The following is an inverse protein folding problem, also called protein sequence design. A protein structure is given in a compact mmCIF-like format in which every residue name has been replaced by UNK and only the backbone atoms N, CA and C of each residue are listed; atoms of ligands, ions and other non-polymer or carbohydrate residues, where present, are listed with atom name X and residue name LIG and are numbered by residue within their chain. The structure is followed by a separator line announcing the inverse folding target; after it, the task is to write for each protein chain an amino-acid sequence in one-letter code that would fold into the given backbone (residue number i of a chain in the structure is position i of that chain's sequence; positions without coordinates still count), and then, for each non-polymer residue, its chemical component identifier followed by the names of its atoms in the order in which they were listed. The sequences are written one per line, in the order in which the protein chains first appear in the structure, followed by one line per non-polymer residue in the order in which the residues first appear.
data_IF_134867758775
#
_entry.id   IF_134867758775
#
_cell.length_a   1.000
_cell.length_b   1.000
_cell.length_c   1.000
_cell.angle_alpha   90.00
_cell.angle_beta   90.00
_cell.angle_gamma   90.00
#
_symmetry.space_group_name_H-M   'P 1'
#
loop_
_entity.id
_entity.type
_entity.pdbx_description
1 polymer ?
#
# COMPACT_ATOMS: atom_id res chain seq x y z
N UNK A 1 -16.39 24.20 -39.90
CA UNK A 1 -15.67 23.37 -38.64
C UNK A 1 -13.81 23.64 -39.06
N UNK A 2 -13.25 23.75 -37.98
CA UNK A 2 -11.88 23.50 -38.85
C UNK A 2 -11.67 22.46 -37.56
N UNK A 3 -10.73 21.32 -38.22
CA UNK A 3 -10.53 20.09 -37.50
C UNK A 3 -9.30 20.22 -36.87
N UNK A 4 -8.61 19.60 -35.43
CA UNK A 4 -6.90 19.57 -35.55
C UNK A 4 -6.98 18.21 -35.64
N UNK A 5 -5.59 17.77 -36.18
CA UNK A 5 -4.88 16.07 -35.62
C UNK A 5 -5.33 15.75 -34.61
N UNK A 6 -5.41 14.27 -34.49
CA UNK A 6 -5.44 13.83 -33.19
C UNK A 6 -4.68 12.55 -32.76
N UNK A 7 -3.34 13.23 -33.83
CA UNK A 7 -1.79 12.53 -33.17
C UNK A 7 -1.42 13.56 -31.99
N UNK A 8 -0.72 12.94 -30.72
CA UNK A 8 -0.34 13.40 -29.65
C UNK A 8 0.80 14.38 -30.41
N UNK A 9 1.12 15.47 -29.93
CA UNK A 9 1.77 16.67 -30.52
C UNK A 9 1.91 17.13 -31.96
N UNK A 10 0.69 16.97 -32.97
CA UNK A 10 0.27 17.36 -34.05
C UNK A 10 -0.81 18.88 -34.04
N UNK A 11 0.21 20.23 -33.67
CA UNK A 11 -1.02 21.46 -34.05
C UNK A 11 -1.45 21.05 -35.39
N UNK A 12 -1.34 20.27 -36.57
CA UNK A 12 -1.58 20.43 -38.18
C UNK A 12 -3.24 20.66 -38.31
N UNK A 13 -4.03 21.61 -38.71
CA UNK A 13 -5.73 21.88 -39.00
C UNK A 13 -5.51 21.19 -40.19
N UNK A 14 -6.65 20.22 -39.97
CA UNK A 14 -7.28 19.28 -41.05
C UNK A 14 -8.14 20.66 -42.05
N UNK A 15 -8.19 21.07 -43.11
CA UNK A 15 -9.13 21.72 -43.48
C UNK A 15 -10.59 20.76 -43.91
N UNK A 16 -11.27 21.36 -43.58
CA UNK A 16 -12.64 20.28 -44.13
C UNK A 16 -13.84 20.78 -45.46
N UNK A 17 -12.70 20.82 -46.32
CA UNK A 17 -13.05 21.90 -47.67
C UNK A 17 -14.11 20.28 -48.40
N UNK A 18 -13.56 19.59 -48.04
CA UNK A 18 -14.36 17.92 -48.95
C UNK A 18 -14.90 16.99 -47.83
N UNK A 19 -15.72 16.32 -48.31
CA UNK A 19 -16.62 14.98 -47.65
C UNK A 19 -15.28 13.94 -47.04
N UNK A 20 -13.95 13.84 -47.75
CA UNK A 20 -13.19 12.87 -47.70
C UNK A 20 -12.47 13.44 -46.54
N UNK A 21 -12.32 14.68 -46.13
CA UNK A 21 -11.14 15.54 -45.34
C UNK A 21 -12.14 16.04 -43.78
N UNK A 22 -13.38 16.10 -44.38
CA UNK A 22 -14.30 15.84 -43.16
C UNK A 22 -14.25 14.94 -42.24
N UNK A 23 -14.19 13.71 -43.04
CA UNK A 23 -14.46 12.15 -41.65
C UNK A 23 -12.18 12.13 -41.82
N UNK A 24 -11.53 12.81 -41.99
CA UNK A 24 -10.06 12.32 -42.20
C UNK A 24 -9.77 13.13 -40.14
N UNK A 25 -8.96 11.99 -39.40
CA UNK A 25 -9.01 12.14 -38.16
C UNK A 25 -7.60 12.42 -37.96
N UNK A 26 -6.56 12.36 -38.82
CA UNK A 26 -5.11 12.37 -39.08
C UNK A 26 -4.56 13.05 -40.41
N UNK A 27 -3.27 14.07 -39.88
CA UNK A 27 -2.72 15.11 -41.13
C UNK A 27 -1.61 13.94 -41.98
N UNK A 28 -1.39 13.18 -41.45
CA UNK A 28 -0.64 12.51 -42.43
C UNK A 28 -1.11 10.49 -41.84
N UNK A 29 -0.12 9.66 -43.17
CA UNK A 29 -0.22 8.04 -42.39
C UNK A 29 0.55 7.92 -41.18
N UNK A 30 1.66 8.93 -41.11
CA UNK A 30 2.49 9.00 -40.11
C UNK A 30 1.74 8.88 -38.78
N UNK A 31 1.03 10.28 -38.56
CA UNK A 31 0.29 10.66 -37.53
C UNK A 31 -0.74 9.57 -36.94
N UNK A 32 -1.30 9.02 -37.96
CA UNK A 32 -1.87 7.69 -37.77
C UNK A 32 -0.91 6.45 -37.27
N UNK A 33 -0.42 6.08 -37.45
CA UNK A 33 0.73 5.31 -37.16
C UNK A 33 0.77 5.45 -35.85
N UNK A 34 1.38 6.25 -35.89
CA UNK A 34 1.70 6.99 -34.70
C UNK A 34 0.65 6.90 -33.09
N UNK A 35 -0.43 7.46 -33.30
CA UNK A 35 -1.94 7.38 -32.89
C UNK A 35 -1.92 5.86 -32.50
N UNK A 36 -1.98 4.83 -33.78
CA UNK A 36 -2.14 3.61 -33.88
C UNK A 36 -1.43 2.67 -32.98
N UNK A 37 -0.14 3.09 -32.83
CA UNK A 37 1.01 2.32 -31.80
C UNK A 37 0.69 2.83 -30.44
N UNK A 38 0.70 4.40 -30.00
CA UNK A 38 0.50 4.61 -29.04
C UNK A 38 -1.41 3.98 -28.30
N UNK A 39 -1.73 3.84 -28.77
CA UNK A 39 -3.33 3.25 -28.27
C UNK A 39 -2.93 1.63 -28.25
N UNK A 40 -2.53 1.24 -28.99
CA UNK A 40 -1.60 -0.37 -28.83
C UNK A 40 -0.63 -0.73 -27.56
N UNK A 41 0.24 0.54 -27.24
CA UNK A 41 1.01 -0.09 -26.65
C UNK A 41 0.45 0.36 -25.14
N UNK A 42 -0.42 1.19 -25.26
CA UNK A 42 -1.53 2.03 -23.69
C UNK A 42 -2.51 0.28 -23.58
N UNK A 43 -2.56 -0.11 -24.74
CA UNK A 43 -3.59 -1.67 -24.47
C UNK A 43 -2.94 -3.03 -23.56
N UNK A 44 -1.84 -2.69 -24.41
CA UNK A 44 -0.83 -3.82 -24.09
C UNK A 44 -0.60 -3.73 -22.78
N UNK A 45 -0.32 -2.30 -22.55
CA UNK A 45 0.20 -1.90 -20.74
C UNK A 45 -0.76 -2.41 -19.61
N UNK A 46 -1.90 -2.35 -19.84
CA UNK A 46 -3.01 -2.32 -19.28
C UNK A 46 -3.42 -3.91 -19.24
N UNK A 47 -2.97 -4.68 -20.12
CA UNK A 47 -3.29 -5.69 -20.29
C UNK A 47 -2.38 -6.58 -19.14
N UNK A 48 -1.12 -6.78 -19.72
CA UNK A 48 0.31 -6.35 -18.64
C UNK A 48 0.38 -6.17 -17.09
N UNK A 49 -0.09 -4.98 -16.71
CA UNK A 49 -0.89 -4.55 -15.36
C UNK A 49 -2.13 -5.53 -14.76
N UNK A 50 -3.00 -6.16 -15.74
CA UNK A 50 -3.82 -6.75 -15.23
C UNK A 50 -3.52 -8.57 -14.91
N UNK A 51 -2.73 -9.03 -15.88
CA UNK A 51 -1.95 -10.04 -15.52
C UNK A 51 -1.25 -10.36 -14.73
N UNK A 52 -0.27 -8.63 -13.92
CA UNK A 52 0.22 -8.80 -12.91
C UNK A 52 -0.35 -8.80 -11.88
N UNK A 53 -1.63 -8.24 -11.69
CA UNK A 53 -2.63 -8.45 -10.49
C UNK A 53 -2.31 -9.34 -9.57
N UNK A 54 -2.63 -10.64 -10.02
CA UNK A 54 -2.32 -11.95 -8.85
C UNK A 54 -1.45 -12.09 -7.84
N UNK A 55 0.04 -11.41 -9.07
CA UNK A 55 1.23 -11.50 -8.30
C UNK A 55 1.85 -9.86 -7.80
N UNK A 56 1.12 -9.52 -7.85
CA UNK A 56 1.48 -7.69 -7.19
C UNK A 56 1.59 -8.03 -5.27
N UNK A 57 1.93 -7.25 -5.05
CA UNK A 57 2.46 -7.50 -3.37
C UNK A 57 1.34 -6.93 -2.54
N UNK A 58 0.55 -5.86 -3.05
CA UNK A 58 -0.11 -5.01 -2.57
C UNK A 58 -1.68 -5.88 -2.80
N UNK A 59 -1.85 -6.88 -4.13
CA UNK A 59 -2.99 -7.16 -4.01
C UNK A 59 -3.14 -8.55 -3.21
N UNK A 60 -2.02 -9.00 -3.02
CA UNK A 60 -1.90 -10.30 -2.71
C UNK A 60 -2.10 -10.27 -0.92
N UNK A 61 -1.47 -9.04 -0.54
CA UNK A 61 -2.22 -8.89 0.76
C UNK A 61 -3.53 -8.34 0.68
N UNK A 62 -4.36 -7.77 0.17
CA UNK A 62 -5.98 -6.99 0.14
C UNK A 62 -6.13 -8.92 -0.07
N UNK A 63 -5.83 -9.75 -0.88
CA UNK A 63 -6.82 -10.81 -1.11
C UNK A 63 -7.20 -11.54 0.51
N UNK A 64 -5.51 -11.22 0.90
CA UNK A 64 -5.57 -12.09 2.48
C UNK A 64 -6.45 -11.50 3.47
N UNK A 65 -6.63 -9.97 3.48
CA UNK A 65 -7.49 -9.19 4.06
C UNK A 65 -9.02 -9.61 3.64
N UNK A 66 -9.64 -10.06 2.61
CA UNK A 66 -10.92 -10.44 2.26
C UNK A 66 -11.28 -12.01 2.69
N UNK A 67 -9.98 -12.57 2.73
CA UNK A 67 -10.50 -14.26 3.48
C UNK A 67 -10.44 -13.91 4.82
N UNK A 68 -9.36 -12.89 5.58
CA UNK A 68 -9.78 -12.79 6.72
C UNK A 68 -11.21 -12.56 7.32
N UNK A 69 -11.79 -11.42 6.79
CA UNK A 69 -12.88 -11.04 7.16
C UNK A 69 -14.12 -11.75 6.28
N UNK A 70 -13.17 -12.95 5.95
CA UNK A 70 -14.45 -13.62 4.88
C UNK A 70 -15.23 -13.50 4.07
N UNK A 71 -15.18 -12.10 3.30
CA UNK A 71 -15.71 -11.18 2.49
C UNK A 71 -15.31 -10.39 1.32
N UNK A 72 -15.75 -9.75 0.41
CA UNK A 72 -14.84 -8.49 0.02
C UNK A 72 -15.68 -7.35 0.01
N UNK A 73 -17.05 -7.54 0.73
CA UNK A 73 -17.13 -5.81 1.78
C UNK A 73 -16.33 -5.50 2.22
N UNK A 74 -15.24 -5.93 2.84
CA UNK A 74 -14.35 -5.36 3.53
C UNK A 74 -13.81 -4.01 2.65
N UNK A 75 -14.07 -3.94 1.28
CA UNK A 75 -14.00 -3.05 0.37
C UNK A 75 -14.96 -1.98 0.38
N UNK A 76 -15.79 -1.93 0.64
CA UNK A 76 -17.43 -0.84 1.00
C UNK A 76 -16.14 0.17 1.04
N UNK A 77 -17.34 1.07 0.42
CA UNK A 77 -16.91 2.73 0.46
C UNK A 77 -15.69 2.78 -0.64
N UNK A 78 -14.84 1.99 -1.41
CA UNK A 78 -13.98 2.66 -2.18
C UNK A 78 -14.50 3.56 -3.44
N UNK A 79 -13.75 4.64 -3.57
CA UNK A 79 -13.62 5.17 -4.99
C UNK A 79 -12.12 5.05 -5.44
N UNK A 80 -11.82 5.67 -6.40
CA UNK A 80 -10.34 5.18 -7.53
C UNK A 80 -9.12 5.76 -5.91
N UNK A 81 -9.87 7.68 -5.41
CA UNK A 81 -8.87 8.00 -4.76
C UNK A 81 -8.70 7.42 -3.26
N UNK A 82 -9.32 6.63 -2.53
CA UNK A 82 -9.25 5.98 -1.31
C UNK A 82 -8.25 4.82 -1.74
N UNK A 83 -9.39 3.90 -2.69
CA UNK A 83 -8.29 2.74 -2.78
C UNK A 83 -6.94 3.04 -3.51
N UNK A 84 -6.17 3.96 -4.33
CA UNK A 84 -4.93 4.00 -4.33
C UNK A 84 -4.54 4.69 -2.81
N UNK A 85 -5.05 5.37 -1.94
CA UNK A 85 -4.31 6.31 -0.82
C UNK A 85 -4.11 4.33 0.20
N UNK A 86 -5.34 3.39 0.07
CA UNK A 86 -5.13 2.52 0.79
C UNK A 86 -4.12 1.57 -0.15
N UNK A 87 -3.81 1.26 -1.21
CA UNK A 87 -2.73 0.59 -2.24
C UNK A 87 -1.47 0.93 -1.82
N UNK A 88 -1.30 2.25 -1.74
CA UNK A 88 0.07 3.42 -1.13
C UNK A 88 0.35 2.81 0.22
N UNK A 89 -0.20 2.70 1.30
CA UNK A 89 -0.05 2.50 2.77
C UNK A 89 0.25 0.96 2.30
N UNK A 90 -0.22 0.14 2.05
CA UNK A 90 0.42 -0.96 1.77
C UNK A 90 1.79 -1.00 1.14
N UNK A 91 1.80 -0.55 0.14
CA UNK A 91 3.03 -0.70 -0.83
C UNK A 91 4.05 0.36 -0.07
N UNK A 92 3.79 1.42 0.35
CA UNK A 92 4.83 2.00 1.54
C UNK A 92 4.74 1.67 3.09
N UNK A 93 5.00 0.46 3.36
CA UNK A 93 5.71 -0.13 4.48
C UNK A 93 6.45 0.74 5.07
N UNK A 94 6.75 1.20 6.84
CA UNK A 94 8.15 1.97 7.09
C UNK A 94 8.68 0.60 7.46
N UNK A 95 10.08 1.06 7.52
CA UNK A 95 11.19 0.03 8.05
C UNK A 95 10.69 -0.23 9.56
N UNK A 96 11.01 -0.83 10.33
CA UNK A 96 11.22 -1.04 11.88
C UNK A 96 10.03 -2.21 12.21
N UNK A 97 9.85 -2.48 13.27
CA UNK A 97 9.05 -3.10 13.65
C UNK A 97 7.41 -3.02 14.03
N UNK A 98 6.92 -2.97 12.89
CA UNK A 98 5.78 -1.89 12.87
C UNK A 98 4.77 -3.22 11.55
N UNK A 99 3.29 -3.08 11.85
CA UNK A 99 2.59 -3.75 11.13
C UNK A 99 1.39 -2.99 10.61
N UNK A 100 0.89 -3.10 9.11
CA UNK A 100 -0.47 -2.48 9.42
C UNK A 100 -1.73 -2.57 9.74
N UNK A 101 -2.49 -2.13 10.69
CA UNK A 101 -3.56 -2.44 11.81
C UNK A 101 -4.78 -1.94 11.20
N UNK A 102 -5.70 -2.17 11.63
CA UNK A 102 -6.83 -1.81 11.77
C UNK A 102 -6.99 -1.31 12.55
N UNK A 103 -8.16 0.28 12.92
CA UNK A 103 -8.27 0.76 14.03
C UNK A 103 -9.79 0.13 14.96
N UNK A 104 -10.82 -0.08 13.39
CA UNK A 104 -12.05 -1.21 13.77
C UNK A 104 -11.44 -2.48 13.24
N UNK A 105 -11.37 -3.83 14.36
CA UNK A 105 -10.70 -4.83 13.65
C UNK A 105 -11.78 -5.50 12.37
N UNK A 106 -10.44 -6.22 11.34
CA UNK A 106 -11.09 -7.04 10.42
C UNK A 106 -12.02 -8.68 10.70
N UNK A 107 -12.25 -8.63 12.54
CA UNK A 107 -12.67 -10.24 12.74
C UNK A 107 -13.34 -9.10 13.97
N UNK A 108 -13.96 -8.41 14.28
CA UNK A 108 -14.81 -7.79 15.36
C UNK A 108 -15.88 -8.51 15.42
N UNK A 109 -16.81 -8.06 16.99
CA UNK A 109 -18.00 -9.00 17.31
C UNK A 109 -18.83 -9.32 16.26
N UNK A 110 -19.48 -7.72 16.14
CA UNK A 110 -20.86 -7.65 15.56
C UNK A 110 -20.07 -6.75 14.30
N UNK A 111 -19.00 -6.44 13.96
CA UNK A 111 -18.38 -5.57 12.77
C UNK A 111 -17.49 -6.39 12.17
N UNK A 112 -17.23 -5.82 10.89
CA UNK A 112 -15.99 -6.10 10.17
C UNK A 112 -15.68 -4.51 10.22
N UNK A 113 -14.11 -4.36 10.64
CA UNK A 113 -13.38 -3.10 10.38
C UNK A 113 -12.86 -3.37 8.35
N UNK A 114 -13.35 -1.96 7.94
CA UNK A 114 -13.00 -1.57 6.30
C UNK A 114 -11.45 -1.86 6.16
N UNK A 115 -10.61 -2.34 5.27
CA UNK A 115 -9.58 -2.64 4.39
C UNK A 115 -9.40 -1.42 3.75
N UNK A 116 -9.42 0.05 4.23
CA UNK A 116 -9.70 1.58 3.93
C UNK A 116 -8.63 2.47 4.77
N UNK A 117 -8.24 3.18 3.66
CA UNK A 117 -7.08 4.08 4.40
C UNK A 117 -7.14 4.78 5.73
N UNK A 118 -8.38 5.40 5.84
CA UNK A 118 -9.08 5.75 7.65
C UNK A 118 -8.97 4.91 8.51
N UNK A 119 -9.43 3.72 8.13
CA UNK A 119 -9.26 2.66 9.05
C UNK A 119 -8.23 1.68 9.18
N UNK A 120 -7.12 2.03 8.20
CA UNK A 120 -5.61 1.32 8.66
C UNK A 120 -4.71 2.41 9.27
N UNK A 121 -3.74 2.07 10.09
CA UNK A 121 -2.64 2.87 10.56
C UNK A 121 -1.51 1.53 10.74
N UNK A 122 -0.42 1.71 10.92
CA UNK A 122 0.88 1.71 11.46
C UNK A 122 1.03 1.55 12.77
N UNK A 123 0.87 0.08 13.23
CA UNK A 123 1.01 0.03 14.78
C UNK A 123 2.49 -1.09 15.00
N UNK A 124 3.32 -0.78 16.16
CA UNK A 124 4.37 -1.83 16.89
C UNK A 124 3.82 -3.03 16.47
N UNK A 125 4.33 -4.47 16.36
CA UNK A 125 4.05 -5.73 16.17
C UNK A 125 3.21 -6.21 16.99
N UNK A 126 4.11 -5.98 18.88
CA UNK A 126 3.49 -6.45 20.30
C UNK A 126 2.20 -5.64 20.36
N UNK A 127 2.01 -4.32 20.73
CA UNK A 127 0.97 -3.95 20.42
C UNK A 127 -0.07 -4.13 19.76
N UNK A 128 -0.35 -4.92 18.59
CA UNK A 128 -1.39 -5.24 17.53
C UNK A 128 -1.49 -6.72 18.14
N UNK A 129 -0.32 -7.65 18.35
CA UNK A 129 -0.95 -8.91 18.79
C UNK A 129 -0.95 -9.15 20.08
N UNK A 130 -0.90 -8.20 21.08
CA UNK A 130 -1.76 -8.23 22.50
C UNK A 130 -3.12 -7.50 22.50
N UNK A 131 -3.61 -6.29 21.61
CA UNK A 131 -5.05 -5.66 21.59
C UNK A 131 -5.72 -6.98 20.45
N UNK A 132 -4.87 -7.46 19.65
CA UNK A 132 -5.77 -8.69 18.97
C UNK A 132 -7.13 -8.40 18.10
N UNK A 133 -8.09 -8.54 18.71
CA UNK A 133 -9.69 -8.32 18.04
C UNK A 133 -10.21 -7.88 19.01
N UNK A 134 -9.47 -7.08 19.99
CA UNK A 134 -10.10 -6.15 20.90
C UNK A 134 -9.95 -4.61 20.40
N UNK A 135 -11.52 -3.83 20.25
CA UNK A 135 -12.01 -2.69 19.78
C UNK A 135 -12.31 -1.68 20.81
N UNK A 136 -11.92 -0.38 20.45
CA UNK A 136 -12.07 0.78 21.36
C UNK A 136 -12.98 1.48 21.19
N UNK A 137 -12.80 2.25 19.49
CA UNK A 137 -13.30 2.90 19.38
C UNK A 137 -13.05 3.27 17.38
N UNK A 138 -14.23 3.72 17.03
CA UNK A 138 -13.83 4.53 15.64
C UNK A 138 -13.35 3.37 14.55
N UNK A 139 -12.88 4.63 13.22
CA UNK A 139 -12.56 3.36 12.26
C UNK A 139 -13.76 3.11 11.62
N UNK A 140 -13.48 2.77 10.13
CA UNK A 140 -14.19 2.58 9.45
C UNK A 140 -14.67 0.74 9.49
N UNK A 141 -15.75 0.61 9.47
CA UNK A 141 -16.60 -0.71 9.76
C UNK A 141 -17.86 -1.07 8.99
N UNK A 142 -18.23 -2.25 8.66
CA UNK A 142 -19.92 -2.75 8.17
C UNK A 142 -20.22 -3.94 9.05
N UNK A 143 -21.17 -3.37 9.96
CA UNK A 143 -21.80 -4.35 10.57
C UNK A 143 -22.39 -5.60 9.78
N UNK A 144 -22.35 -6.99 10.64
CA UNK A 144 -22.41 -8.61 9.89
C UNK A 144 -23.74 -8.84 9.26
N UNK A 145 -25.06 -7.63 9.57
CA UNK A 145 -26.38 -8.13 9.18
C UNK A 145 -26.41 -7.43 7.94
N UNK A 146 -24.97 -5.94 7.01
CA UNK A 146 -25.43 -5.64 5.95
C UNK A 146 -24.33 -6.60 5.16
N UNK A 147 -23.61 -8.03 5.36
CA UNK A 147 -23.23 -8.85 4.67
C UNK A 147 -24.14 -9.79 3.76
N UNK A 148 -23.57 -9.48 2.52
CA UNK A 148 -24.32 -10.46 1.50
C UNK A 148 -23.97 -11.58 1.50
N UNK A 149 -24.65 -12.56 0.85
CA UNK A 149 -24.18 -13.78 0.71
C UNK A 149 -23.20 -14.36 -0.72
N UNK A 150 -24.04 -13.82 -1.51
CA UNK A 150 -23.12 -13.72 -2.54
C UNK A 150 -21.13 -12.87 -2.71
N UNK A 151 -21.18 -12.63 -1.71
CA UNK A 151 -19.89 -11.23 -1.57
C UNK A 151 -18.71 -12.30 -0.59
N UNK A 152 -19.35 -13.28 0.01
CA UNK A 152 -18.97 -14.72 1.18
C UNK A 152 -17.40 -14.83 0.35
N UNK A 153 -16.25 -14.86 0.91
CA UNK A 153 -14.71 -15.45 0.72
C UNK A 153 -14.78 -16.95 1.55
N UNK A 154 -15.04 -18.21 1.17
CA UNK A 154 -15.29 -19.31 1.15
C UNK A 154 -14.13 -19.55 2.15
N UNK A 155 -13.56 -20.55 2.75
CA UNK A 155 -12.03 -21.12 3.28
C UNK A 155 -12.20 -22.07 2.26
N UNK A 156 -10.46 -22.09 1.10
CA UNK A 156 -10.13 -22.71 -0.17
C UNK A 156 -10.61 -22.18 -1.40
N UNK A 157 -11.00 -21.17 -1.17
CA UNK A 157 -11.57 -20.39 -2.52
C UNK A 157 -10.17 -20.27 -3.42
N UNK A 158 -9.64 -20.18 -4.36
CA UNK A 158 -8.71 -19.71 -5.20
C UNK A 158 -8.42 -18.23 -5.03
N UNK A 159 -7.33 -17.93 -5.37
CA UNK A 159 -6.53 -16.39 -5.18
C UNK A 159 -7.42 -15.80 -6.46
N UNK A 160 -7.54 -16.18 -7.79
CA UNK A 160 -8.02 -15.75 -8.83
C UNK A 160 -9.56 -15.60 -8.68
N UNK A 161 -10.11 -16.27 -7.85
CA UNK A 161 -11.87 -16.30 -8.02
C UNK A 161 -12.31 -15.07 -7.18
N UNK A 162 -11.44 -15.10 -5.68
CA UNK A 162 -11.37 -13.79 -5.17
C UNK A 162 -11.23 -12.32 -6.00
N UNK A 163 -10.01 -12.34 -6.60
CA UNK A 163 -9.62 -11.29 -7.35
C UNK A 163 -11.03 -10.88 -8.52
N UNK A 164 -12.12 -12.06 -8.92
CA UNK A 164 -12.69 -11.68 -9.69
C UNK A 164 -13.71 -10.96 -8.97
N UNK A 165 -13.64 -11.90 -7.64
CA UNK A 165 -15.22 -11.00 -7.11
C UNK A 165 -14.99 -9.73 -6.58
N UNK A 166 -13.53 -9.04 -6.20
CA UNK A 166 -13.35 -7.48 -6.22
C UNK A 166 -13.06 -6.62 -7.50
N UNK A 167 -13.36 -7.37 -8.57
CA UNK A 167 -13.59 -6.64 -9.90
C UNK A 167 -14.89 -6.59 -9.91
N UNK A 168 -15.52 -7.50 -9.82
CA UNK A 168 -16.87 -7.19 -9.80
C UNK A 168 -17.94 -6.11 -9.00
N UNK A 169 -17.20 -6.78 -7.62
CA UNK A 169 -17.70 -5.21 -6.36
C UNK A 169 -17.37 -3.79 -6.38
N UNK A 170 -16.00 -4.08 -6.73
CA UNK A 170 -15.70 -2.56 -7.11
C UNK A 170 -15.54 -2.01 -8.13
N UNK A 171 -15.85 -2.62 -9.43
CA UNK A 171 -16.73 -1.96 -10.84
C UNK A 171 -15.64 -1.84 -11.39
N UNK A 172 -15.46 0.02 -11.59
CA UNK A 172 -14.90 1.26 -12.37
C UNK A 172 -13.56 0.86 -11.75
N UNK A 173 -13.19 0.60 -10.09
CA UNK A 173 -12.26 1.11 -9.62
C UNK A 173 -11.00 0.31 -9.88
N UNK A 174 -10.91 -0.98 -10.33
CA UNK A 174 -9.75 -1.86 -10.60
C UNK A 174 -9.34 -1.52 -11.39
N UNK A 175 -10.07 -1.00 -13.28
CA UNK A 175 -9.89 -0.37 -14.32
C UNK A 175 -9.16 0.62 -14.18
N UNK A 176 -10.01 1.55 -13.37
CA UNK A 176 -9.25 3.06 -13.21
C UNK A 176 -7.82 2.97 -12.55
N UNK A 177 -7.45 2.16 -11.21
CA UNK A 177 -6.62 1.72 -10.90
C UNK A 177 -5.69 1.70 -11.60
N UNK A 178 -5.64 0.49 -12.41
CA UNK A 178 -4.82 0.16 -13.62
C UNK A 178 -4.22 0.65 -14.51
N UNK A 179 -5.09 1.97 -14.83
CA UNK A 179 -4.46 3.06 -16.07
C UNK A 179 -3.96 4.09 -15.30
N UNK A 180 -3.59 4.28 -14.09
CA UNK A 180 -3.03 5.18 -13.17
C UNK A 180 -1.60 5.09 -12.23
N UNK A 181 -1.83 3.45 -11.55
CA UNK A 181 -0.73 3.06 -11.02
C UNK A 181 0.24 1.83 -11.59
N UNK A 182 1.25 2.10 -11.15
CA UNK A 182 2.10 0.62 -11.71
C UNK A 182 1.71 -0.25 -11.29
N UNK A 183 1.41 -1.33 -11.67
CA UNK A 183 1.28 -2.59 -11.16
C UNK A 183 2.43 -3.62 -11.34
N UNK A 184 3.19 -4.05 -10.75
CA UNK A 184 4.03 -4.87 -11.02
C UNK A 184 4.19 -6.13 -10.80
N UNK A 185 4.98 -6.85 -11.15
CA UNK A 185 5.11 -8.48 -10.24
C UNK A 185 5.81 -8.00 -8.80
N UNK A 186 5.39 -9.01 -7.52
CA UNK A 186 6.21 -9.12 -6.37
C UNK A 186 7.30 -9.09 -6.60
N UNK A 187 8.42 -8.71 -5.97
CA UNK A 187 9.74 -9.20 -5.80
C UNK A 187 10.02 -10.61 -5.84
N UNK A 188 8.88 -10.91 -4.87
CA UNK A 188 9.29 -12.79 -4.38
C UNK A 188 8.92 -13.69 -6.15
N UNK A 189 7.88 -13.26 -6.49
CA UNK A 189 8.12 -13.77 -7.75
C UNK A 189 8.81 -13.18 -9.00
N UNK A 190 9.71 -12.03 -8.90
CA UNK A 190 10.71 -12.17 -9.51
C UNK A 190 11.96 -12.76 -9.73
N UNK A 191 11.89 -13.11 -7.88
CA UNK A 191 13.03 -13.73 -7.78
C UNK A 191 13.04 -15.39 -8.06
N UNK A 192 11.45 -15.72 -7.95
CA UNK A 192 11.19 -17.30 -8.32
C UNK A 192 11.54 -17.46 -9.75
N UNK A 193 11.06 -16.20 -10.50
CA UNK A 193 11.30 -16.95 -12.39
C UNK A 193 12.85 -17.02 -12.62
N UNK A 194 13.57 -16.34 -11.61
CA UNK A 194 14.78 -16.30 -11.57
C UNK A 194 15.91 -17.30 -11.42
N UNK A 195 15.17 -18.60 -9.92
CA UNK A 195 15.43 -19.82 -9.63
C UNK A 195 15.27 -20.44 -10.44
N UNK A 196 13.68 -20.76 -11.06
CA UNK A 196 13.08 -21.93 -12.27
C UNK A 196 13.68 -21.34 -13.77
N UNK A 197 14.22 -20.46 -13.79
CA UNK A 197 15.14 -20.40 -15.27
C UNK A 197 16.88 -21.00 -14.91
N UNK A 198 17.07 -21.01 -14.21
CA UNK A 198 18.46 -20.87 -13.64
C UNK A 198 18.50 -22.37 -13.40
N UNK A 199 17.05 -22.93 -12.63
CA UNK A 199 17.02 -24.64 -11.95
C UNK A 199 15.64 -25.22 -12.41
N UNK A 200 15.61 -25.29 -13.43
CA UNK A 200 14.28 -26.27 -13.89
C UNK A 200 13.04 -27.20 -13.29
N UNK A 201 14.26 -28.03 -12.52
CA UNK A 201 13.74 -29.08 -11.54
C UNK A 201 12.74 -28.46 -10.50
N UNK A 202 13.11 -26.86 -10.35
CA UNK A 202 12.06 -26.58 -8.98
C UNK A 202 11.04 -26.06 -9.46
N UNK A 203 9.37 -26.15 -9.25
CA UNK A 203 8.70 -25.93 -9.53
C UNK A 203 7.63 -24.34 -8.75
N UNK A 204 7.58 -23.98 -9.68
CA UNK A 204 7.29 -22.57 -8.95
C UNK A 204 6.22 -22.18 -7.86
N UNK A 205 5.32 -23.13 -8.10
CA UNK A 205 4.03 -23.06 -6.83
C UNK A 205 4.86 -23.34 -5.72
N UNK A 206 5.50 -24.31 -5.76
CA UNK A 206 6.50 -25.05 -4.35
C UNK A 206 7.28 -23.40 -3.43
N UNK A 207 8.09 -23.10 -4.69
CA UNK A 207 9.22 -21.94 -3.96
C UNK A 207 8.16 -20.66 -3.93
N UNK A 208 6.85 -20.05 -4.17
CA UNK A 208 5.61 -19.32 -3.77
C UNK A 208 5.20 -19.90 -2.74
N UNK A 209 6.09 -21.00 -1.67
CA UNK A 209 5.54 -21.26 -0.10
C UNK A 209 6.51 -20.50 0.73
N UNK A 210 7.89 -20.38 -0.06
CA UNK A 210 9.14 -20.12 0.96
C UNK A 210 9.15 -18.40 0.86
N UNK A 211 9.81 -18.16 2.35
CA UNK A 211 10.03 -16.86 2.35
C UNK A 211 10.79 -16.28 1.67
N UNK A 212 10.77 -14.67 1.40
CA UNK A 212 11.40 -13.57 0.41
C UNK A 212 13.13 -14.09 0.64
N UNK A 213 13.38 -14.08 1.86
CA UNK A 213 14.42 -14.17 2.46
C UNK A 213 15.34 -15.32 2.12
N UNK A 214 14.51 -16.74 2.24
CA UNK A 214 14.91 -18.25 1.96
C UNK A 214 15.09 -17.95 0.40
N UNK A 215 14.18 -17.52 -0.50
CA UNK A 215 14.33 -17.08 -1.94
C UNK A 215 15.40 -16.30 -2.18
N UNK A 216 15.93 -15.43 -1.28
CA UNK A 216 17.20 -14.44 -1.42
C UNK A 216 18.39 -15.51 -1.49
N UNK A 217 18.18 -16.52 -0.57
CA UNK A 217 19.08 -16.86 -0.17
C UNK A 217 19.72 -18.24 -0.87
N UNK A 218 18.95 -18.72 -1.18
CA UNK A 218 18.85 -19.79 -2.61
C UNK A 218 19.09 -19.18 -4.00
N UNK A 219 18.76 -17.90 -4.03
CA UNK A 219 18.86 -17.46 -5.42
C UNK A 219 20.01 -17.24 -5.20
N UNK A 220 20.72 -16.74 -4.65
CA UNK A 220 22.20 -16.20 -4.00
C UNK A 220 23.63 -17.29 -4.51
N UNK A 221 23.16 -18.64 -3.69
CA UNK A 221 23.82 -19.85 -3.93
C UNK A 221 23.91 -20.26 -5.45
N UNK A 222 22.20 -20.07 -6.26
CA UNK A 222 22.64 -20.74 -7.56
C UNK A 222 23.35 -19.76 -8.39
N UNK A 223 23.06 -18.80 -8.23
CA UNK A 223 24.03 -17.49 -9.25
C UNK A 223 25.09 -17.59 -8.82
N UNK A 224 25.86 -17.82 -7.69
CA UNK A 224 27.03 -17.56 -7.24
C UNK A 224 27.34 -16.20 -6.85
N UNK A 225 26.34 -15.39 -6.57
CA UNK A 225 26.40 -13.78 -6.02
C UNK A 225 25.74 -13.81 -4.36
N UNK A 226 26.75 -12.24 -3.56
CA UNK A 226 26.20 -12.56 -2.66
C UNK A 226 25.05 -12.02 -2.92
N UNK A 227 24.54 -12.53 -1.42
CA UNK A 227 23.01 -11.98 -1.44
C UNK A 227 23.39 -10.57 -0.72
N UNK A 228 22.14 -9.70 -1.43
CA UNK A 228 21.89 -8.01 -0.59
C UNK A 228 22.46 -8.37 0.85
N UNK A 229 22.78 -7.44 1.33
CA UNK A 229 22.98 -7.36 2.81
C UNK A 229 21.61 -6.46 3.21
N UNK A 230 21.07 -7.38 4.15
CA UNK A 230 19.80 -6.68 4.98
C UNK A 230 20.42 -5.47 5.55
N UNK A 231 19.73 -4.43 4.97
CA UNK A 231 20.24 -2.97 5.67
C UNK A 231 18.99 -3.40 7.14
N UNK A 232 19.17 -3.94 7.93
CA UNK A 232 17.91 -3.99 9.18
C UNK A 232 18.18 -2.38 9.87
N UNK A 233 17.03 -1.63 8.84
CA UNK A 233 16.49 0.12 9.19
C UNK A 233 16.23 -0.06 11.27
N UNK A 234 17.14 0.48 11.61
CA UNK A 234 16.87 0.71 12.92
C UNK A 234 16.10 1.91 13.70
N UNK A 235 15.13 2.37 12.64
CA UNK A 235 14.20 3.44 12.09
C UNK A 235 12.94 3.10 13.70
N UNK A 236 12.88 3.90 14.32
CA UNK A 236 12.10 3.90 15.74
C UNK A 236 10.82 3.81 15.44
N UNK A 237 9.87 2.76 15.85
CA UNK A 237 8.17 3.30 15.63
C UNK A 237 7.88 4.11 16.06
N UNK A 238 8.34 4.85 16.97
CA UNK A 238 7.96 6.22 17.35
C UNK A 238 7.82 7.17 16.23
N UNK A 239 8.64 7.01 15.17
CA UNK A 239 8.49 8.60 14.03
C UNK A 239 6.87 7.56 13.15
N UNK A 240 6.51 6.48 13.02
CA UNK A 240 5.48 5.53 12.21
C UNK A 240 4.51 5.99 13.35
N UNK A 241 4.72 6.23 13.89
CA UNK A 241 3.31 6.67 15.07
C UNK A 241 3.03 8.09 14.71
N UNK A 242 3.89 8.77 15.19
CA UNK A 242 4.12 10.48 14.74
C UNK A 242 3.28 10.42 13.41
N UNK A 243 3.69 9.91 12.37
CA UNK A 243 3.27 9.79 11.64
C UNK A 243 1.97 9.72 10.67
N UNK A 244 1.33 8.83 11.77
CA UNK A 244 -0.13 8.36 12.15
C UNK A 244 -0.77 8.74 12.31
N UNK A 245 -0.13 9.87 13.65
CA UNK A 245 -1.06 10.80 13.97
C UNK A 245 -1.16 12.06 12.75
N UNK A 246 -0.02 12.33 12.50
CA UNK A 246 0.12 13.62 11.60
C UNK A 246 -1.35 13.36 10.79
N UNK A 247 -1.11 12.23 9.78
CA UNK A 247 -2.43 11.53 9.00
C UNK A 247 -3.72 12.19 9.88
N UNK A 248 -3.90 11.30 10.95
CA UNK A 248 -5.19 11.59 11.50
C UNK A 248 -5.46 12.87 11.70
N UNK A 249 -4.52 13.62 12.16
CA UNK A 249 -5.11 15.06 12.35
C UNK A 249 -5.32 15.60 11.02
N UNK A 250 -4.69 15.27 10.04
CA UNK A 250 -5.12 15.85 8.44
C UNK A 250 -6.46 15.64 8.34
N UNK A 251 -7.16 14.15 8.46
CA UNK A 251 -8.28 13.86 8.41
C UNK A 251 -9.34 15.18 9.26
N UNK A 252 -9.47 16.25 9.93
CA UNK A 252 -10.07 16.58 10.51
C UNK A 252 -11.09 15.64 11.65
N UNK A 253 -11.99 16.51 12.17
CA UNK A 253 -13.09 15.94 13.30
C UNK A 253 -12.82 16.31 14.86
N UNK A 254 -13.32 16.19 15.65
CA UNK A 254 -13.58 16.55 16.95
C UNK A 254 -12.08 16.19 17.32
N UNK A 255 -11.64 15.17 17.51
CA UNK A 255 -10.49 14.66 17.78
C UNK A 255 -9.31 15.53 17.81
N UNK A 256 -9.05 16.34 16.60
CA UNK A 256 -8.07 16.98 16.36
C UNK A 256 -7.46 17.91 17.34
N UNK A 257 -7.59 18.29 18.10
CA UNK A 257 -7.31 19.01 19.01
C UNK A 257 -6.21 18.15 20.24
N UNK A 258 -7.10 17.00 20.49
CA UNK A 258 -6.73 15.58 21.84
C UNK A 258 -5.26 14.83 20.61
N UNK A 259 -5.27 14.97 19.58
CA UNK A 259 -4.69 14.18 18.87
C UNK A 259 -2.93 14.99 18.65
N UNK A 260 -3.37 17.02 18.07
CA UNK A 260 -2.49 17.90 18.24
C UNK A 260 -1.52 17.59 19.69
N UNK A 261 -1.91 17.50 20.70
CA UNK A 261 -1.71 17.48 21.59
C UNK A 261 -0.66 16.67 22.28
N UNK A 262 -1.47 14.92 21.36
CA UNK A 262 -0.71 14.11 21.67
C UNK A 262 0.83 13.66 21.10
N UNK A 263 0.48 13.78 19.73
CA UNK A 263 1.50 14.34 18.88
C UNK A 263 2.77 14.80 19.36
N UNK A 264 2.52 16.04 19.72
CA UNK A 264 3.25 16.90 20.60
C UNK A 264 4.38 16.68 22.06
N UNK A 265 3.32 15.49 22.54
CA UNK A 265 3.73 14.92 23.52
C UNK A 265 4.70 13.67 23.48
N UNK A 266 4.14 12.67 22.45
CA UNK A 266 5.65 11.99 21.73
C UNK A 266 6.60 12.95 20.93
N UNK A 267 6.44 13.73 20.35
CA UNK A 267 7.64 14.51 19.96
C UNK A 267 8.96 14.76 21.18
N UNK A 268 8.08 14.94 22.24
CA UNK A 268 9.02 15.74 23.75
C UNK A 268 9.28 14.17 24.22
N UNK A 269 8.44 13.21 24.26
CA UNK A 269 8.92 11.80 24.73
C UNK A 269 10.47 11.33 23.83
N UNK A 270 10.17 11.25 22.49
CA UNK A 270 11.46 10.76 21.39
C UNK A 270 12.33 11.71 22.16
N UNK A 271 12.41 12.74 22.37
CA UNK A 271 13.41 13.78 22.59
C UNK A 271 14.19 13.35 23.78
N UNK A 272 13.64 13.16 24.73
CA UNK A 272 13.82 12.55 25.78
C UNK A 272 14.48 11.04 25.56
N UNK A 273 14.25 10.47 25.18
CA UNK A 273 14.26 8.90 25.17
C UNK A 273 15.56 8.86 23.72
N UNK A 274 15.68 9.62 23.05
CA UNK A 274 17.45 10.12 22.21
C UNK A 274 18.30 9.53 23.23
N UNK A 275 18.09 10.88 24.09
CA UNK A 275 18.89 11.14 24.98
C UNK A 275 19.96 10.00 26.47
N UNK A 276 18.83 9.10 26.76
CA UNK A 276 19.18 7.69 27.27
C UNK A 276 20.32 7.18 26.41
N UNK A 277 21.55 6.95 27.06
CA UNK A 277 22.57 5.65 26.24
C UNK A 277 21.65 4.30 25.42
N UNK A 278 21.15 3.98 26.71
CA UNK A 278 20.55 2.56 26.32
C UNK A 278 19.46 2.25 24.68
N UNK A 279 19.05 3.71 24.29
CA UNK A 279 18.10 3.60 23.37
C UNK A 279 18.56 3.59 22.12
N UNK A 280 17.68 2.94 21.48
CA UNK A 280 18.49 2.78 19.68
C UNK A 280 17.00 3.64 19.57
N UNK A 281 16.62 4.41 19.88
CA UNK A 281 15.56 5.48 19.54
C UNK A 281 15.88 6.65 18.42
N UNK A 282 17.00 6.16 17.25
CA UNK A 282 17.56 7.09 16.40
C UNK A 282 16.67 7.55 14.86
N UNK A 283 17.20 8.55 14.70
CA UNK A 283 16.16 8.75 13.21
C UNK A 283 17.16 10.38 12.64
N UNK A 284 17.59 9.86 11.96
CA UNK A 284 18.65 11.45 10.96
C UNK A 284 17.55 12.44 10.57
N UNK A 285 16.05 11.76 10.51
CA UNK A 285 15.49 13.03 9.91
C UNK A 285 14.45 13.73 10.96
N UNK A 286 14.04 12.99 12.16
CA UNK A 286 13.37 13.50 13.05
C UNK A 286 13.58 15.25 13.46
N UNK A 287 14.46 15.60 13.78
CA UNK A 287 14.67 17.40 13.95
C UNK A 287 14.19 18.02 12.48
N UNK A 288 14.50 17.38 11.28
CA UNK A 288 13.91 18.11 10.24
C UNK A 288 12.63 18.04 9.99
N UNK A 289 11.58 16.70 10.43
CA UNK A 289 10.38 16.60 10.09
C UNK A 289 9.59 17.01 11.16
N UNK A 290 9.95 17.22 12.08
CA UNK A 290 9.21 17.44 13.18
C UNK A 290 9.69 19.20 13.89
N UNK A 291 10.23 19.63 13.07
CA UNK A 291 10.75 20.91 13.57
C UNK A 291 10.06 22.01 14.33
N UNK A 292 8.98 22.29 13.61
CA UNK A 292 8.08 23.25 14.00
C UNK A 292 7.05 22.40 15.20
N UNK A 293 7.04 21.69 15.79
CA UNK A 293 6.78 20.87 17.00
C UNK A 293 7.15 21.23 18.30
N UNK A 294 8.64 21.38 17.98
CA UNK A 294 10.05 21.53 18.71
C UNK A 294 9.87 22.58 19.52
N UNK A 295 9.95 22.87 20.93
CA UNK A 295 9.69 23.92 21.71
C UNK A 295 10.95 24.36 22.28
N UNK A 296 12.01 25.01 22.39
CA UNK A 296 13.45 25.03 23.04
C UNK A 296 13.12 24.39 24.25
N UNK A 297 11.80 25.07 25.81
CA UNK A 297 12.18 24.50 26.54
C UNK A 297 11.94 23.20 26.56
N UNK A 298 11.62 22.26 26.07
CA UNK A 298 11.39 20.75 26.07
C UNK A 298 12.84 20.39 25.03
N UNK A 299 13.71 21.41 24.81
CA UNK A 299 14.86 21.18 24.53
C UNK A 299 16.05 20.43 25.15
N UNK A 300 15.28 20.40 26.55
CA UNK A 300 16.34 19.86 27.90
C UNK A 300 15.81 18.69 28.33
N UNK A 301 14.53 18.14 27.89
CA UNK A 301 13.82 16.89 28.50
C UNK A 301 14.50 15.55 28.28
N UNK A 302 14.42 14.90 29.33
CA UNK A 302 15.16 13.52 29.65
C UNK A 302 14.42 13.09 30.69
N UNK A 303 14.46 11.66 30.04
CA UNK A 303 13.59 10.38 30.79
C UNK A 303 14.38 10.35 32.05
N UNK A 304 13.54 10.17 33.48
CA UNK A 304 13.83 9.95 34.38
C UNK A 304 14.39 8.47 34.23
N UNK A 305 15.43 8.30 34.99
CA UNK A 305 16.38 6.87 34.86
C UNK A 305 15.43 6.57 36.18
N UNK A 306 15.13 5.35 35.91
CA UNK A 306 14.71 4.66 37.24
C UNK A 306 16.32 3.93 37.74
N UNK A 307 16.12 4.42 39.15
CA UNK A 307 16.73 3.99 40.00
C UNK A 307 16.59 2.81 40.43
N UNK A 308 17.34 1.31 39.91
CA UNK A 308 17.05 0.10 40.33
C UNK A 308 17.03 0.23 41.40
N UNK A 309 15.64 -0.30 42.26
CA UNK A 309 16.18 -0.60 43.83
C UNK A 309 16.65 -2.03 43.64
N UNK A 310 17.86 -2.21 44.08
CA UNK A 310 18.64 -3.62 44.46
C UNK A 310 17.47 -3.77 45.53
N UNK A 311 16.95 -5.34 44.93
CA UNK A 311 16.43 -6.12 45.67
C UNK A 311 17.49 -7.22 45.78
#
# INVERSE_FOLDING_TARGET
MIKQCLAYNCDVVINNESKQSSNQKYCTPKCRKTAHRKKKSKQTRLEQRRSNLIQNDEIVYLLRQCRRAKTVQILHGHNLSSFLETMDLVRNRPKGDVRLCHIAPVKGGNSIGLFHYLNLFYGGTYQNRKFGKRYFSGGLSITKDEIVKKWLVKDGMLNNDILIMIEKYLKDVIPKYLEVAPVRKSKKVQIITKITSLDSSREFDELMQYSYKRLTADWAKISRTQPPTLNISNESKYIVYMDSLTRFISYGGEMVAILKKLRKLMVIAYMALERTWQSTTYNKYFYVKYELLIDHKYGQARAAAKTECNT
#
